data_IF_337936978218
#
_entry.id   IF_337936978218
#
_cell.length_a   1.000
_cell.length_b   1.000
_cell.length_c   1.000
_cell.angle_alpha   90.00
_cell.angle_beta   90.00
_cell.angle_gamma   90.00
#
_symmetry.space_group_name_H-M   'P 1'
#
loop_
_entity.id
_entity.type
_entity.pdbx_description
1 polymer ?
#
# COMPACT_ATOMS: atom_id res chain seq x y z
N UNK A 1 -14.76 -6.07 36.78
CA UNK A 1 -13.77 -4.57 35.64
C UNK A 1 -14.46 -4.59 34.64
N UNK A 2 -15.61 -3.97 34.88
CA UNK A 2 -16.28 -3.55 33.46
C UNK A 2 -15.37 -2.26 33.15
N UNK A 3 -15.51 -2.41 31.38
CA UNK A 3 -15.16 -1.37 30.56
C UNK A 3 -16.23 -0.83 29.28
N UNK A 4 -16.97 -0.04 29.15
CA UNK A 4 -18.11 -0.39 28.05
C UNK A 4 -17.83 0.62 27.35
N UNK A 5 -17.51 0.95 26.30
CA UNK A 5 -17.47 2.14 25.37
C UNK A 5 -18.07 1.66 24.27
N UNK A 6 -19.51 2.28 23.96
CA UNK A 6 -20.22 2.57 22.49
C UNK A 6 -19.09 3.58 22.05
N UNK A 7 -20.00 3.54 20.59
CA UNK A 7 -20.86 4.32 19.84
C UNK A 7 -21.30 4.08 18.71
N UNK A 8 -22.61 3.97 18.41
CA UNK A 8 -23.17 3.27 17.45
C UNK A 8 -22.86 4.18 15.60
N UNK A 9 -23.02 3.77 14.73
CA UNK A 9 -22.66 4.84 13.04
C UNK A 9 -23.98 4.22 12.59
N UNK A 10 -24.62 5.01 12.92
CA UNK A 10 -26.11 4.88 12.43
C UNK A 10 -26.57 5.84 11.52
N UNK A 11 -26.55 5.23 10.15
CA UNK A 11 -25.95 5.51 8.60
C UNK A 11 -27.35 6.22 8.22
N UNK A 12 -26.87 7.20 7.81
CA UNK A 12 -27.32 7.84 6.15
C UNK A 12 -29.29 8.18 6.31
N UNK A 13 -29.29 9.77 6.25
CA UNK A 13 -30.89 9.72 6.38
C UNK A 13 -30.98 9.93 4.24
N UNK A 14 -32.19 9.42 3.59
CA UNK A 14 -32.44 10.09 2.44
C UNK A 14 -33.44 10.60 2.54
N UNK A 15 -33.21 11.76 1.21
CA UNK A 15 -34.21 12.09 0.40
C UNK A 15 -35.10 13.83 0.51
N UNK A 16 -34.81 14.53 -0.52
CA UNK A 16 -36.05 15.21 -0.86
C UNK A 16 -35.70 16.64 -1.32
N UNK A 17 -36.25 16.64 -2.41
CA UNK A 17 -36.50 17.82 -3.55
C UNK A 17 -36.15 19.39 -3.26
N UNK A 18 -35.50 19.88 -4.23
CA UNK A 18 -36.45 20.93 -5.61
C UNK A 18 -36.53 22.56 -4.65
N UNK A 19 -36.39 23.46 -5.70
CA UNK A 19 -36.84 24.74 -6.34
C UNK A 19 -36.99 25.81 -5.33
N UNK A 20 -36.34 26.79 -5.66
CA UNK A 20 -37.22 28.28 -6.32
C UNK A 20 -35.71 28.87 -6.71
N UNK A 21 -36.13 29.98 -7.88
CA UNK A 21 -34.97 30.81 -8.48
C UNK A 21 -36.36 31.83 -9.01
N UNK A 22 -35.98 33.28 -8.48
CA UNK A 22 -35.49 34.20 -9.23
C UNK A 22 -34.53 35.58 -8.98
N UNK A 23 -34.01 36.36 -9.60
CA UNK A 23 -34.02 37.11 -10.60
C UNK A 23 -32.91 37.87 -10.80
N UNK A 24 -32.72 38.56 -11.92
CA UNK A 24 -31.68 39.27 -12.37
C UNK A 24 -30.50 39.71 -12.29
N UNK A 25 -29.69 39.34 -13.43
CA UNK A 25 -29.09 39.98 -14.11
C UNK A 25 -28.50 39.81 -15.42
N UNK A 26 -29.05 40.09 -16.81
CA UNK A 26 -28.85 40.19 -18.30
C UNK A 26 -27.49 40.13 -18.09
N UNK A 27 -26.73 39.24 -19.39
CA UNK A 27 -25.94 39.73 -19.72
C UNK A 27 -25.37 40.48 -21.20
N UNK A 28 -23.76 40.92 -20.99
CA UNK A 28 -22.64 41.31 -22.13
C UNK A 28 -21.59 42.55 -22.02
N UNK A 29 -20.75 42.49 -21.94
CA UNK A 29 -19.64 41.23 -22.37
C UNK A 29 -18.43 42.18 -22.45
N UNK A 30 -17.35 41.45 -22.86
CA UNK A 30 -15.75 41.84 -22.36
C UNK A 30 -15.81 42.02 -21.22
N UNK A 31 -14.57 41.21 -20.57
CA UNK A 31 -12.84 41.03 -21.16
C UNK A 31 -12.18 39.75 -21.24
N UNK A 32 -12.17 39.41 -22.38
CA UNK A 32 -11.12 38.19 -22.78
C UNK A 32 -9.70 38.71 -21.98
N UNK A 33 -9.14 38.28 -20.73
CA UNK A 33 -8.24 38.28 -20.69
C UNK A 33 -7.65 37.31 -19.49
N UNK A 34 -7.00 35.64 -19.95
CA UNK A 34 -5.83 35.09 -19.26
C UNK A 34 -5.96 34.78 -17.49
N UNK A 35 -6.93 33.63 -17.90
CA UNK A 35 -6.63 32.71 -15.98
C UNK A 35 -5.38 32.45 -15.96
N UNK A 36 -4.63 33.08 -14.81
CA UNK A 36 -3.14 32.70 -14.50
C UNK A 36 -2.90 31.02 -15.05
N UNK A 37 -1.98 30.79 -15.74
CA UNK A 37 -2.18 29.37 -15.38
C UNK A 37 -0.68 28.68 -14.35
N UNK A 38 -2.33 28.04 -13.93
CA UNK A 38 -1.57 27.35 -12.38
C UNK A 38 -0.55 26.60 -12.78
N UNK A 39 0.54 27.23 -13.38
CA UNK A 39 2.23 26.20 -13.60
C UNK A 39 2.22 25.59 -11.77
N UNK A 40 1.77 24.67 -11.79
CA UNK A 40 1.21 24.26 -10.80
C UNK A 40 2.85 23.94 -9.99
N UNK A 41 3.23 24.43 -8.83
CA UNK A 41 4.25 24.35 -8.18
C UNK A 41 4.20 23.27 -7.99
N UNK A 42 5.15 22.27 -8.93
CA UNK A 42 5.77 21.06 -8.56
C UNK A 42 6.12 20.74 -6.55
N UNK A 43 5.26 20.21 -5.78
CA UNK A 43 5.32 20.31 -4.63
C UNK A 43 7.22 19.95 -4.84
N UNK A 44 8.32 20.51 -3.57
CA UNK A 44 9.12 20.12 -3.18
C UNK A 44 9.71 18.61 -3.28
N UNK A 45 10.83 18.27 -3.77
CA UNK A 45 10.69 16.68 -3.68
C UNK A 45 10.76 16.20 -2.42
N UNK A 46 9.81 15.33 -1.47
CA UNK A 46 9.80 15.22 -0.42
C UNK A 46 11.29 14.26 0.16
N UNK A 47 11.63 14.71 1.63
CA UNK A 47 13.14 13.93 2.03
C UNK A 47 12.93 12.88 1.63
N UNK A 48 14.35 12.28 1.20
CA UNK A 48 14.55 11.03 -0.05
C UNK A 48 14.61 10.76 1.09
N UNK A 49 14.95 10.50 2.20
CA UNK A 49 15.00 9.50 3.79
C UNK A 49 14.00 8.73 4.15
N UNK A 50 13.03 10.16 4.28
CA UNK A 50 11.66 9.97 4.53
C UNK A 50 10.93 8.96 3.56
N UNK A 51 11.08 9.33 2.19
CA UNK A 51 10.68 8.28 1.47
C UNK A 51 11.01 6.45 1.60
N UNK A 52 11.74 6.61 1.56
CA UNK A 52 12.63 5.37 1.97
C UNK A 52 12.27 4.51 3.30
N UNK A 53 12.10 5.42 4.07
CA UNK A 53 11.84 4.58 5.71
C UNK A 53 9.99 3.98 5.38
N UNK A 54 8.86 5.27 4.57
CA UNK A 54 7.72 4.85 4.53
C UNK A 54 7.67 3.88 3.68
N UNK A 55 8.71 3.67 2.66
CA UNK A 55 8.50 2.80 1.79
C UNK A 55 8.87 0.84 2.18
N UNK A 56 9.59 1.27 3.05
CA UNK A 56 10.24 -0.14 4.31
C UNK A 56 9.23 -0.36 4.99
N UNK A 57 8.63 0.71 5.83
CA UNK A 57 7.09 0.32 6.96
C UNK A 57 6.41 -0.19 5.76
N UNK A 58 5.54 0.27 4.49
CA UNK A 58 5.11 -0.34 3.66
C UNK A 58 5.33 -2.24 3.56
N UNK A 59 6.44 -2.31 3.27
CA UNK A 59 6.82 -3.62 3.36
C UNK A 59 7.26 -4.21 4.53
N UNK A 60 7.50 -4.07 5.58
CA UNK A 60 7.17 -4.56 6.64
C UNK A 60 5.96 -4.86 6.93
N UNK A 61 4.73 -4.05 6.35
CA UNK A 61 3.48 -4.69 6.48
C UNK A 61 2.69 -5.82 5.92
N UNK A 62 3.83 -6.38 4.71
CA UNK A 62 3.74 -7.01 3.90
C UNK A 62 4.11 -8.47 4.20
N UNK A 63 4.96 -8.26 4.82
CA UNK A 63 5.95 -9.42 5.61
C UNK A 63 5.96 -10.60 4.21
N UNK A 64 6.53 -10.24 3.12
CA UNK A 64 7.00 -11.04 2.34
C UNK A 64 8.46 -11.17 2.04
N UNK A 65 8.94 -12.22 1.71
CA UNK A 65 10.81 -12.28 1.23
C UNK A 65 10.80 -11.78 0.43
N UNK A 66 9.94 -12.03 -0.87
CA UNK A 66 10.08 -11.15 -1.99
C UNK A 66 10.00 -9.73 -2.01
N UNK A 67 8.82 -9.08 -1.06
CA UNK A 67 8.45 -7.92 -0.95
C UNK A 67 10.35 -7.02 -0.16
N UNK A 68 10.68 -7.60 0.55
CA UNK A 68 11.92 -7.38 1.12
C UNK A 68 13.21 -7.42 0.12
N UNK A 69 13.08 -8.43 -0.26
CA UNK A 69 14.31 -8.85 -1.78
C UNK A 69 14.25 -7.58 -2.73
N UNK A 70 12.68 -7.58 -2.93
CA UNK A 70 12.92 -5.94 -4.07
C UNK A 70 13.33 -5.04 -3.73
N UNK A 71 12.88 -4.45 -2.66
CA UNK A 71 13.17 -3.08 -1.71
C UNK A 71 14.48 -3.36 -1.49
N UNK A 72 15.83 -4.42 -1.24
CA UNK A 72 17.03 -4.03 -1.46
C UNK A 72 17.35 -4.02 -2.43
N UNK A 73 16.91 -4.54 -3.79
CA UNK A 73 17.32 -4.75 -5.07
C UNK A 73 17.08 -3.21 -5.56
N UNK A 74 15.87 -2.16 -4.89
CA UNK A 74 15.88 -0.88 -5.21
C UNK A 74 16.84 0.06 -4.83
N UNK A 75 17.27 0.25 -3.26
CA UNK A 75 17.94 0.48 -2.58
C UNK A 75 19.27 0.06 -2.14
N UNK A 76 20.67 -0.50 -3.53
CA UNK A 76 21.35 -1.39 -2.87
C UNK A 76 22.27 -0.50 -1.91
N UNK A 77 22.66 0.07 -1.70
CA UNK A 77 23.65 1.48 -0.70
C UNK A 77 22.65 1.89 0.43
N UNK A 78 21.83 1.25 0.90
CA UNK A 78 20.98 1.96 2.39
C UNK A 78 20.97 0.80 3.26
N UNK A 79 20.93 1.37 4.39
CA UNK A 79 21.17 0.38 5.57
C UNK A 79 20.23 0.25 5.66
N UNK A 80 18.66 0.09 5.42
CA UNK A 80 17.58 -0.64 5.61
C UNK A 80 17.45 -1.88 4.49
N UNK A 81 18.04 -1.51 3.44
CA UNK A 81 18.71 -3.08 2.17
C UNK A 81 19.27 -4.32 2.65
N UNK A 82 20.09 -3.62 3.99
CA UNK A 82 21.20 -4.81 4.76
C UNK A 82 19.69 -5.72 5.44
N UNK A 83 18.97 -4.92 6.08
CA UNK A 83 17.88 -5.29 6.88
C UNK A 83 16.65 -6.09 5.96
N UNK A 84 16.18 -5.57 4.76
CA UNK A 84 15.26 -6.18 3.99
C UNK A 84 16.34 -7.72 3.43
N UNK A 85 17.50 -7.68 3.01
CA UNK A 85 18.03 -9.36 2.69
C UNK A 85 18.25 -9.91 3.79
N UNK A 86 18.08 -9.56 5.20
CA UNK A 86 18.14 -10.46 5.74
C UNK A 86 16.87 -11.36 6.61
N UNK A 87 15.85 -10.08 6.21
CA UNK A 87 14.29 -10.39 6.82
C UNK A 87 13.79 -11.43 5.68
N UNK A 88 14.23 -10.92 4.29
CA UNK A 88 13.76 -12.09 3.26
C UNK A 88 14.47 -13.65 3.19
N UNK A 89 16.17 -13.71 3.39
CA UNK A 89 16.49 -14.61 3.94
C UNK A 89 15.95 -15.96 4.94
N UNK A 90 15.63 -14.70 5.97
CA UNK A 90 15.55 -15.64 7.26
C UNK A 90 13.36 -16.33 6.64
N UNK A 91 12.57 -15.28 5.93
CA UNK A 91 11.20 -15.84 5.15
C UNK A 91 10.86 -16.90 4.52
N UNK A 92 12.44 -16.83 3.78
CA UNK A 92 12.86 -18.15 2.21
C UNK A 92 13.07 -19.45 3.26
N UNK A 93 13.89 -19.60 4.22
CA UNK A 93 14.59 -20.48 4.75
C UNK A 93 13.01 -21.01 5.58
N UNK A 94 11.96 -20.31 6.26
CA UNK A 94 10.74 -20.72 6.91
C UNK A 94 9.61 -20.80 5.86
N UNK A 95 9.79 -20.73 4.88
CA UNK A 95 8.56 -21.28 3.81
C UNK A 95 9.13 -22.53 3.37
N UNK A 96 8.12 -23.50 3.49
CA UNK A 96 8.45 -24.86 2.66
C UNK A 96 8.97 -24.40 1.30
N UNK A 97 10.06 -25.07 1.21
CA UNK A 97 11.17 -24.49 -0.38
C UNK A 97 10.04 -24.64 -1.05
N UNK A 98 9.55 -23.48 -1.77
CA UNK A 98 8.59 -24.42 -2.99
C UNK A 98 9.08 -24.70 -3.93
N UNK A 99 10.13 -25.14 -4.25
CA UNK A 99 10.83 -26.16 -5.14
C UNK A 99 11.14 -26.91 -4.80
N UNK A 100 11.50 -27.85 -3.08
CA UNK A 100 11.40 -28.43 -2.69
C UNK A 100 10.33 -29.69 -3.22
N UNK A 101 10.51 -31.23 -3.63
CA UNK A 101 9.26 -31.88 -3.42
C UNK A 101 9.15 -32.17 -2.02
N UNK A 102 7.39 -32.32 -1.82
CA UNK A 102 6.99 -32.65 -0.28
C UNK A 102 7.69 -33.47 0.43
N UNK A 103 8.06 -33.38 1.39
CA UNK A 103 8.63 -34.50 2.10
C UNK A 103 7.58 -35.54 2.70
N UNK A 104 8.28 -36.85 2.02
CA UNK A 104 7.94 -37.98 2.08
C UNK A 104 6.95 -38.19 3.02
N UNK A 105 5.93 -38.51 3.15
CA UNK A 105 4.96 -38.81 4.14
C UNK A 105 6.06 -40.00 4.92
N UNK A 106 5.78 -39.44 6.54
CA UNK A 106 7.07 -40.38 7.76
C UNK A 106 8.58 -40.34 7.32
N UNK A 107 9.14 -39.37 6.34
CA UNK A 107 10.26 -39.06 6.46
C UNK A 107 11.13 -39.96 5.47
N UNK A 108 10.51 -41.41 5.37
CA UNK A 108 11.26 -42.27 4.51
C UNK A 108 11.22 -42.66 3.03
N UNK A 109 12.55 -41.90 2.39
CA UNK A 109 12.57 -42.08 0.48
C UNK A 109 11.30 -42.91 0.20
N UNK A 110 11.21 -44.35 0.64
CA UNK A 110 10.70 -45.22 0.03
C UNK A 110 9.26 -45.06 -0.07
N UNK A 111 8.79 -44.07 0.58
CA UNK A 111 7.32 -43.84 0.72
C UNK A 111 6.93 -42.83 -0.53
N UNK A 112 8.06 -42.07 -0.92
CA UNK A 112 7.39 -41.30 -2.12
C UNK A 112 7.01 -41.90 -3.57
N UNK A 113 7.19 -43.04 -3.67
CA UNK A 113 7.17 -43.51 -4.92
C UNK A 113 5.88 -44.60 -5.60
N UNK A 114 4.44 -43.82 -4.35
CA UNK A 114 3.24 -44.78 -4.83
C UNK A 114 2.18 -44.08 -5.23
N UNK A 115 2.35 -42.98 -5.72
CA UNK A 115 0.84 -42.38 -6.63
C UNK A 115 1.15 -41.89 -8.15
N UNK A 116 0.39 -43.17 -8.54
CA UNK A 116 0.21 -42.63 -10.37
C UNK A 116 -1.12 -42.18 -10.84
#
# INVERSE_FOLDING_TARGET
MTNPAHVMVLGLLASGCVTDTPADASPSPTETRRLPGTGGIMAPPSDPEAAIRSEFAAIERKGTAQAYALFARRHPGHALAEEARRRAAALDGQAPRHGDPAPCPGGDPRNCQTSS
#
